data_IF_116597024203
#
_entry.id   IF_116597024203
#
_cell.length_a   1.000
_cell.length_b   1.000
_cell.length_c   1.000
_cell.angle_alpha   90.00
_cell.angle_beta   90.00
_cell.angle_gamma   90.00
#
_symmetry.space_group_name_H-M   'P 1'
#
loop_
_entity.id
_entity.type
_entity.pdbx_description
1 polymer ?
#
# COMPACT_ATOMS: atom_id res chain seq x y z
N UNK A 1 -25.63 -19.71 -24.71
CA UNK A 1 -25.93 -20.57 -25.83
C UNK A 1 -27.45 -20.63 -26.24
N UNK A 2 -28.60 -19.97 -25.51
CA UNK A 2 -29.80 -19.76 -26.00
C UNK A 2 -30.08 -18.85 -27.00
N UNK A 3 -29.00 -17.62 -27.40
CA UNK A 3 -28.94 -16.30 -28.25
C UNK A 3 -28.58 -17.47 -29.62
N UNK A 4 -27.68 -18.14 -29.91
CA UNK A 4 -27.11 -19.17 -30.73
C UNK A 4 -28.26 -19.97 -31.01
N UNK A 5 -28.98 -20.82 -30.64
CA UNK A 5 -30.09 -21.79 -30.55
C UNK A 5 -31.42 -21.03 -31.29
N UNK A 6 -31.53 -19.68 -31.04
CA UNK A 6 -32.63 -18.66 -31.11
C UNK A 6 -32.33 -18.33 -32.77
N UNK A 7 -31.19 -18.13 -32.89
CA UNK A 7 -30.45 -17.59 -34.39
C UNK A 7 -30.86 -18.68 -35.44
N UNK A 8 -30.49 -20.02 -34.91
CA UNK A 8 -30.38 -21.17 -35.23
C UNK A 8 -31.98 -21.41 -36.11
N UNK A 9 -32.63 -21.50 -35.05
CA UNK A 9 -33.89 -21.57 -35.16
C UNK A 9 -34.72 -20.75 -36.30
N UNK A 10 -34.14 -19.59 -36.12
CA UNK A 10 -34.89 -18.26 -37.39
C UNK A 10 -34.30 -18.72 -38.76
N UNK A 11 -32.96 -19.46 -38.71
CA UNK A 11 -32.71 -19.94 -40.33
C UNK A 11 -33.28 -20.79 -40.24
N UNK A 12 -34.71 -22.31 -39.47
CA UNK A 12 -34.98 -23.35 -39.77
C UNK A 12 -34.40 -24.70 -39.80
N UNK A 13 -33.09 -24.07 -38.98
CA UNK A 13 -31.95 -25.39 -38.64
C UNK A 13 -32.58 -25.78 -37.07
N UNK A 14 -33.29 -27.26 -37.02
CA UNK A 14 -33.57 -27.53 -35.93
C UNK A 14 -32.02 -28.22 -35.34
N UNK A 15 -32.04 -28.13 -34.05
CA UNK A 15 -31.01 -28.54 -33.08
C UNK A 15 -31.85 -29.35 -32.21
N UNK A 16 -31.15 -30.67 -31.80
CA UNK A 16 -31.64 -31.53 -30.99
C UNK A 16 -30.84 -32.21 -29.91
N UNK A 17 -31.44 -31.78 -28.93
CA UNK A 17 -30.79 -31.84 -27.32
C UNK A 17 -30.57 -33.78 -27.00
N UNK A 18 -30.19 -34.78 -27.16
CA UNK A 18 -30.26 -36.19 -27.43
C UNK A 18 -30.77 -36.38 -26.02
N UNK A 19 -29.98 -36.41 -24.73
CA UNK A 19 -30.17 -36.42 -23.24
C UNK A 19 -31.43 -35.81 -22.85
N UNK A 20 -31.89 -35.04 -23.09
CA UNK A 20 -32.66 -34.19 -23.00
C UNK A 20 -33.94 -34.75 -23.64
N UNK A 21 -33.88 -34.96 -24.67
CA UNK A 21 -35.03 -35.30 -26.17
C UNK A 21 -35.88 -34.03 -25.86
N UNK A 22 -35.21 -32.80 -26.44
CA UNK A 22 -35.50 -32.01 -26.80
C UNK A 22 -35.24 -31.16 -28.27
N UNK A 23 -36.28 -30.95 -28.56
CA UNK A 23 -36.27 -30.32 -30.30
C UNK A 23 -36.56 -28.78 -30.30
N UNK A 24 -35.50 -28.03 -30.32
CA UNK A 24 -35.49 -26.86 -30.76
C UNK A 24 -36.70 -26.20 -31.63
N UNK A 25 -37.22 -27.19 -32.48
CA UNK A 25 -38.51 -26.58 -34.10
C UNK A 25 -39.51 -26.38 -32.71
N UNK A 26 -39.93 -27.81 -31.58
CA UNK A 26 -41.13 -27.51 -31.13
C UNK A 26 -41.16 -26.27 -29.98
N UNK A 27 -42.60 -26.11 -29.98
CA UNK A 27 -43.08 -24.70 -29.34
C UNK A 27 -42.65 -25.36 -27.49
N UNK A 28 -42.96 -26.59 -27.35
CA UNK A 28 -42.39 -26.87 -26.09
C UNK A 28 -41.27 -26.80 -26.23
N UNK A 29 -40.14 -27.12 -26.87
CA UNK A 29 -39.16 -27.27 -26.63
C UNK A 29 -38.01 -26.30 -26.38
N UNK A 30 -38.39 -24.54 -26.69
CA UNK A 30 -37.91 -23.56 -26.36
C UNK A 30 -38.35 -22.86 -24.60
N UNK A 31 -39.85 -23.53 -24.59
CA UNK A 31 -39.95 -23.42 -23.26
C UNK A 31 -38.79 -24.03 -22.22
N UNK A 32 -39.01 -25.37 -22.23
CA UNK A 32 -37.94 -26.58 -21.96
C UNK A 32 -36.84 -25.77 -21.38
N UNK A 33 -35.72 -25.87 -23.07
CA UNK A 33 -35.10 -25.08 -22.67
C UNK A 33 -34.27 -23.79 -21.59
N UNK A 34 -35.92 -22.93 -21.79
CA UNK A 34 -35.44 -21.63 -21.41
C UNK A 34 -35.65 -22.24 -19.83
N UNK A 35 -36.50 -22.88 -19.46
CA UNK A 35 -36.41 -23.39 -17.64
C UNK A 35 -35.14 -24.11 -17.86
N UNK A 36 -34.66 -25.09 -18.58
CA UNK A 36 -33.25 -25.42 -18.02
C UNK A 36 -32.40 -24.30 -18.24
N UNK A 37 -32.21 -23.01 -19.20
CA UNK A 37 -31.15 -22.45 -18.73
C UNK A 37 -31.33 -21.39 -17.41
N UNK A 38 -32.60 -21.25 -17.52
CA UNK A 38 -32.58 -20.30 -16.24
C UNK A 38 -32.19 -20.63 -14.73
N UNK A 39 -33.16 -22.20 -14.50
CA UNK A 39 -32.24 -23.24 -13.79
C UNK A 39 -30.56 -23.62 -13.59
N UNK A 40 -30.11 -24.20 -14.77
CA UNK A 40 -28.32 -24.08 -14.53
C UNK A 40 -28.07 -22.41 -14.17
N UNK A 41 -28.41 -21.42 -13.99
CA UNK A 41 -28.43 -19.50 -14.03
C UNK A 41 -28.73 -19.76 -12.69
N UNK A 42 -29.52 -20.44 -12.16
CA UNK A 42 -29.49 -20.05 -10.32
C UNK A 42 -28.70 -21.26 -9.60
N UNK A 43 -28.66 -22.15 -10.28
CA UNK A 43 -27.59 -23.04 -9.92
C UNK A 43 -26.09 -22.69 -9.54
N UNK A 44 -25.82 -22.15 -10.83
CA UNK A 44 -24.37 -20.88 -11.06
C UNK A 44 -24.20 -19.94 -10.29
N UNK A 45 -25.35 -18.77 -9.92
CA UNK A 45 -25.49 -18.21 -8.79
C UNK A 45 -25.37 -18.06 -7.33
N UNK A 46 -26.21 -19.64 -7.38
CA UNK A 46 -26.01 -19.92 -5.95
C UNK A 46 -24.66 -20.73 -5.26
N UNK A 47 -24.04 -21.46 -6.24
CA UNK A 47 -22.69 -22.01 -6.05
C UNK A 47 -21.63 -20.16 -5.71
N UNK A 48 -21.81 -19.32 -6.84
CA UNK A 48 -20.92 -18.64 -6.78
C UNK A 48 -21.34 -17.93 -5.10
N UNK A 49 -22.48 -17.55 -4.74
CA UNK A 49 -22.73 -17.44 -3.34
C UNK A 49 -22.93 -18.19 -2.33
N UNK A 50 -22.37 -19.63 -2.18
CA UNK A 50 -21.82 -20.43 -1.51
C UNK A 50 -20.41 -20.25 -1.61
N UNK A 51 -19.54 -20.17 -2.46
CA UNK A 51 -18.16 -20.03 -2.07
C UNK A 51 -17.75 -18.46 -1.60
N UNK A 52 -18.65 -17.67 -1.90
CA UNK A 52 -18.36 -15.94 -1.33
C UNK A 52 -18.52 -15.95 0.12
N UNK A 53 -19.38 -16.78 0.30
CA UNK A 53 -19.36 -16.69 2.09
C UNK A 53 -18.76 -18.18 2.77
N UNK A 54 -18.49 -18.84 2.15
CA UNK A 54 -17.50 -19.46 2.38
C UNK A 54 -15.77 -18.91 2.71
N UNK A 55 -15.52 -18.04 1.51
CA UNK A 55 -14.79 -16.96 1.71
C UNK A 55 -14.94 -16.14 2.45
N UNK A 56 -15.61 -15.83 3.18
CA UNK A 56 -16.04 -14.23 4.31
C UNK A 56 -16.07 -15.30 5.69
N UNK A 57 -16.20 -16.16 5.74
CA UNK A 57 -16.08 -17.21 6.93
C UNK A 57 -14.27 -17.42 7.19
N UNK A 58 -13.78 -17.68 6.49
CA UNK A 58 -12.42 -17.76 6.17
C UNK A 58 -11.67 -17.06 6.77
N UNK A 59 -12.11 -15.44 6.24
CA UNK A 59 -11.62 -14.05 6.56
C UNK A 59 -11.70 -13.56 7.57
N UNK A 60 -12.98 -14.24 8.34
CA UNK A 60 -13.43 -13.68 9.93
C UNK A 60 -12.63 -14.74 10.55
N UNK A 61 -12.08 -15.74 10.20
CA UNK A 61 -11.12 -16.74 11.13
C UNK A 61 -9.73 -16.69 11.09
N UNK A 62 -9.36 -15.34 9.87
CA UNK A 62 -7.97 -14.79 9.84
C UNK A 62 -7.06 -16.03 9.00
N UNK A 63 -7.75 -16.53 8.29
CA UNK A 63 -7.21 -17.99 7.44
C UNK A 63 -6.76 -17.22 6.45
N UNK A 64 -5.34 -17.04 6.12
CA UNK A 64 -4.83 -16.29 5.03
C UNK A 64 -4.41 -17.25 3.77
N UNK A 65 -5.22 -17.24 2.49
CA UNK A 65 -5.00 -18.18 1.73
C UNK A 65 -4.50 -17.33 0.59
N UNK A 66 -3.28 -17.47 0.17
CA UNK A 66 -2.21 -17.02 -0.87
C UNK A 66 -1.90 -17.97 -2.21
N UNK A 67 -1.93 -17.40 -2.83
CA UNK A 67 -1.13 -18.44 -4.40
C UNK A 67 -0.06 -18.11 -4.17
N UNK A 68 0.65 -19.10 -3.64
CA UNK A 68 2.32 -19.49 -3.42
C UNK A 68 3.03 -19.26 -4.73
N UNK A 69 2.74 -20.19 -5.37
CA UNK A 69 3.23 -20.51 -6.89
C UNK A 69 4.10 -18.99 -7.55
N UNK A 70 3.31 -17.66 -7.16
CA UNK A 70 3.78 -16.42 -7.95
C UNK A 70 4.27 -15.48 -6.61
N UNK A 71 4.28 -15.65 -5.24
CA UNK A 71 4.71 -15.15 -4.10
C UNK A 71 5.82 -15.34 -3.81
N UNK A 72 6.69 -14.65 -4.36
CA UNK A 72 8.20 -14.28 -3.85
C UNK A 72 8.34 -14.19 -2.48
N UNK A 73 9.76 -15.00 -2.17
CA UNK A 73 10.10 -15.05 -0.60
C UNK A 73 9.14 -16.07 0.52
N UNK A 74 8.04 -16.51 -0.30
CA UNK A 74 7.19 -17.53 0.70
C UNK A 74 6.73 -18.85 0.11
N UNK A 75 6.61 -20.01 0.68
CA UNK A 75 5.94 -20.99 0.44
C UNK A 75 5.29 -21.52 1.55
N UNK A 76 4.06 -22.54 1.03
CA UNK A 76 3.44 -23.70 1.94
C UNK A 76 3.88 -24.80 2.84
N UNK A 77 3.87 -24.68 3.85
CA UNK A 77 3.76 -25.94 4.52
C UNK A 77 2.93 -27.21 4.16
N UNK A 78 2.76 -28.14 5.03
CA UNK A 78 2.19 -28.77 4.51
C UNK A 78 0.55 -29.01 5.23
N UNK A 79 0.34 -27.92 5.89
CA UNK A 79 -0.82 -27.79 6.82
C UNK A 79 -1.37 -25.99 6.23
N UNK A 80 -0.58 -26.04 5.09
CA UNK A 80 -1.05 -24.45 4.46
C UNK A 80 -0.62 -23.05 5.04
N UNK A 81 0.13 -23.12 5.62
CA UNK A 81 0.81 -22.00 6.32
C UNK A 81 1.76 -21.26 5.49
N UNK A 82 2.09 -19.97 5.51
CA UNK A 82 3.22 -19.11 4.77
C UNK A 82 4.61 -19.40 5.63
N UNK A 83 5.53 -20.19 5.10
CA UNK A 83 6.71 -20.17 5.78
C UNK A 83 7.41 -19.85 4.65
N UNK A 84 8.77 -18.88 5.12
CA UNK A 84 9.95 -18.19 4.45
C UNK A 84 10.81 -19.36 3.52
N UNK A 85 11.04 -18.89 2.43
CA UNK A 85 12.07 -19.13 1.16
C UNK A 85 13.57 -18.03 1.43
N UNK A 86 14.26 -18.84 2.21
CA UNK A 86 15.41 -18.16 2.83
C UNK A 86 16.40 -17.37 1.85
N UNK A 87 16.66 -17.98 0.70
CA UNK A 87 16.72 -17.33 -0.91
C UNK A 87 16.25 -16.40 -1.64
N UNK A 88 14.92 -16.49 -1.91
CA UNK A 88 13.98 -15.84 -2.10
C UNK A 88 13.76 -14.40 -1.09
N UNK A 89 13.74 -14.48 0.27
CA UNK A 89 13.57 -13.71 1.49
C UNK A 89 15.03 -12.59 1.23
N UNK A 90 15.99 -12.91 0.46
CA UNK A 90 17.17 -12.05 0.98
C UNK A 90 17.06 -11.11 -0.52
N UNK A 91 15.98 -11.47 -1.89
CA UNK A 91 15.95 -10.58 -2.71
C UNK A 91 15.01 -10.01 -2.56
N UNK A 92 13.96 -10.32 -1.78
CA UNK A 92 13.24 -9.06 -1.14
C UNK A 92 13.19 -8.11 -0.38
N UNK A 93 14.74 -8.47 0.84
CA UNK A 93 15.42 -7.34 1.82
C UNK A 93 16.57 -6.66 1.32
N UNK A 94 16.91 -7.25 -0.06
CA UNK A 94 17.83 -6.83 -1.13
C UNK A 94 16.48 -5.04 -1.63
N UNK A 95 15.74 -5.65 -2.36
CA UNK A 95 15.10 -4.93 -2.88
C UNK A 95 14.26 -3.21 -2.33
N UNK A 96 13.86 -3.87 -0.80
CA UNK A 96 13.44 -2.78 -0.06
C UNK A 96 14.87 -2.06 0.08
N UNK A 97 15.61 -2.58 0.73
CA UNK A 97 17.30 -1.93 0.97
C UNK A 97 17.65 -0.44 -0.42
N UNK A 98 17.78 -1.33 -1.32
CA UNK A 98 17.90 -0.70 -2.52
C UNK A 98 17.07 0.28 -3.02
N UNK A 99 15.57 -0.02 -2.91
CA UNK A 99 14.39 1.44 -3.16
C UNK A 99 14.78 2.57 -2.06
N UNK A 100 15.21 2.18 -0.70
CA UNK A 100 15.31 3.49 0.61
C UNK A 100 16.57 4.12 0.41
N UNK A 101 17.59 3.16 0.03
CA UNK A 101 18.66 4.13 -0.54
C UNK A 101 19.21 4.84 -1.92
N UNK A 102 17.46 5.11 -2.59
CA UNK A 102 17.15 5.94 -3.14
C UNK A 102 17.13 5.48 -5.13
N UNK A 103 17.34 4.21 -5.11
CA UNK A 103 17.10 3.49 -6.58
C UNK A 103 15.91 3.71 -7.19
N UNK A 104 15.68 3.62 -8.25
CA UNK A 104 14.25 3.70 -8.85
C UNK A 104 13.92 2.21 -8.87
N UNK A 105 12.74 2.30 -9.17
CA UNK A 105 12.33 1.00 -9.85
C UNK A 105 12.56 0.42 -10.76
N UNK A 106 12.74 1.30 -12.44
CA UNK A 106 13.43 0.66 -13.49
C UNK A 106 14.56 0.25 -12.65
N UNK A 107 15.85 1.18 -11.83
CA UNK A 107 16.98 0.93 -11.84
C UNK A 107 17.19 -0.58 -10.92
N UNK A 108 16.17 -0.49 -9.86
CA UNK A 108 16.01 -1.83 -9.22
C UNK A 108 15.88 -3.09 -10.23
N UNK A 109 14.95 -3.25 -10.75
CA UNK A 109 14.96 -4.24 -11.93
C UNK A 109 15.78 -4.39 -13.08
N UNK A 110 16.92 -3.39 -13.49
CA UNK A 110 17.99 -3.93 -13.91
C UNK A 110 18.99 -4.42 -13.13
N UNK A 111 18.98 -4.17 -11.86
CA UNK A 111 20.27 -4.71 -11.27
C UNK A 111 19.96 -6.29 -11.14
N UNK A 112 18.67 -6.27 -10.92
CA UNK A 112 17.94 -8.01 -10.69
C UNK A 112 18.51 -8.58 -11.85
N UNK A 113 17.91 -7.94 -13.62
CA UNK A 113 17.79 -8.63 -14.31
C UNK A 113 19.52 -8.90 -14.59
N UNK A 114 20.71 -8.53 -14.57
CA UNK A 114 22.02 -8.49 -14.89
C UNK A 114 22.15 -9.88 -13.98
N UNK A 115 22.29 -9.56 -12.71
CA UNK A 115 22.41 -10.48 -11.64
C UNK A 115 21.97 -12.10 -11.77
N UNK A 116 21.07 -11.84 -13.32
CA UNK A 116 20.71 -13.24 -13.69
C UNK A 116 19.17 -13.29 -12.85
N UNK A 117 18.78 -12.62 -11.70
CA UNK A 117 17.65 -12.59 -10.57
C UNK A 117 16.25 -13.19 -11.39
N UNK A 118 15.13 -13.90 -11.64
CA UNK A 118 14.43 -14.63 -11.85
C UNK A 118 12.54 -13.92 -10.76
N UNK A 119 12.06 -13.55 -11.84
CA UNK A 119 10.75 -12.88 -11.00
C UNK A 119 9.96 -14.70 -10.67
N UNK A 120 9.22 -13.91 -9.42
CA UNK A 120 8.09 -15.03 -8.94
C UNK A 120 7.60 -16.41 -10.19
N UNK A 121 7.45 -15.71 -11.15
CA UNK A 121 7.17 -16.47 -12.37
C UNK A 121 7.89 -17.04 -13.54
N UNK A 122 9.05 -17.10 -12.97
CA UNK A 122 10.12 -17.36 -14.00
C UNK A 122 10.89 -16.91 -14.62
N UNK A 123 10.24 -15.46 -14.81
CA UNK A 123 10.78 -14.64 -16.00
C UNK A 123 11.79 -13.52 -16.10
N UNK A 124 13.25 -13.59 -16.76
CA UNK A 124 13.80 -12.69 -16.53
C UNK A 124 13.90 -11.58 -16.51
N UNK A 125 12.23 -10.83 -17.50
CA UNK A 125 12.85 -9.15 -16.89
C UNK A 125 11.65 -8.54 -16.50
N UNK A 126 12.01 -7.81 -14.98
CA UNK A 126 11.95 -7.23 -13.75
C UNK A 126 10.82 -5.91 -14.44
N UNK A 127 8.92 -5.73 -14.55
CA UNK A 127 8.60 -4.69 -14.41
C UNK A 127 8.74 -3.94 -13.45
N UNK A 128 8.67 -2.61 -13.40
CA UNK A 128 8.61 -1.47 -12.20
C UNK A 128 7.39 -1.96 -11.71
N UNK A 129 6.57 -2.08 -11.74
CA UNK A 129 5.04 -2.55 -11.29
C UNK A 129 5.15 -3.50 -10.85
N UNK A 130 5.94 -4.87 -10.98
CA UNK A 130 5.81 -5.86 -9.93
C UNK A 130 6.59 -5.59 -8.74
N UNK A 131 8.09 -4.91 -9.43
CA UNK A 131 8.80 -4.15 -7.90
C UNK A 131 8.05 -3.50 -6.90
N UNK A 132 7.32 -2.15 -7.52
CA UNK A 132 6.19 -1.40 -7.06
C UNK A 132 5.13 -2.54 -6.10
N UNK A 133 4.56 -3.40 -6.48
CA UNK A 133 3.89 -4.57 -6.18
C UNK A 133 4.21 -5.25 -4.48
N UNK A 134 5.66 -5.50 -4.59
CA UNK A 134 6.77 -6.03 -3.29
C UNK A 134 6.29 -5.45 -2.54
N UNK A 135 6.91 -4.10 -2.97
CA UNK A 135 7.37 -2.92 -2.00
C UNK A 135 5.45 -2.51 -1.40
N UNK A 136 4.43 -2.30 -2.03
CA UNK A 136 3.51 -2.31 -1.03
C UNK A 136 2.54 -3.72 -0.30
N UNK A 137 2.94 -4.59 -0.31
CA UNK A 137 2.66 -5.75 -0.12
C UNK A 137 2.74 -6.44 1.53
N UNK A 138 1.83 -5.77 2.23
CA UNK A 138 1.92 -5.92 3.77
C UNK A 138 2.46 -7.55 4.87
N UNK A 139 1.85 -8.53 3.25
CA UNK A 139 2.27 -10.18 3.56
C UNK A 139 3.98 -10.30 4.26
N UNK A 140 4.74 -9.39 3.77
CA UNK A 140 6.16 -9.19 3.93
C UNK A 140 6.69 -8.86 5.66
N UNK A 141 5.33 -7.99 6.00
CA UNK A 141 5.80 -7.94 7.53
C UNK A 141 4.85 -8.71 8.32
N UNK A 142 4.32 -10.15 7.66
CA UNK A 142 3.77 -10.89 9.07
C UNK A 142 1.98 -10.47 8.26
N UNK A 143 1.60 -9.47 8.27
CA UNK A 143 -0.06 -9.10 8.28
C UNK A 143 -0.68 -9.64 6.94
N UNK A 144 -1.52 -9.32 7.18
CA UNK A 144 -2.45 -9.83 5.57
C UNK A 144 -4.00 -9.25 5.64
N UNK A 145 -4.10 -8.16 4.43
CA UNK A 145 -5.32 -7.27 3.95
C UNK A 145 -5.84 -8.04 3.36
N UNK A 146 -7.07 -9.03 3.51
CA UNK A 146 -7.90 -9.76 2.87
C UNK A 146 -9.03 -8.96 2.14
N UNK A 147 -9.83 -9.63 1.15
CA UNK A 147 -10.69 -9.02 0.59
C UNK A 147 -10.64 -7.44 -0.44
N UNK A 148 -9.11 -7.35 -1.00
CA UNK A 148 -8.79 -6.70 -1.56
C UNK A 148 -9.31 -6.06 -2.85
N UNK A 149 -9.82 -7.45 -3.46
CA UNK A 149 -10.64 -7.05 -4.44
C UNK A 149 -11.76 -8.41 -4.36
N UNK A 150 -13.09 -8.22 -5.39
CA UNK A 150 -14.22 -8.98 -4.60
C UNK A 150 -14.77 -9.04 -6.32
N UNK A 151 -15.71 -9.87 -6.53
CA UNK A 151 -16.24 -10.48 -7.97
C UNK A 151 -17.81 -9.74 -8.23
N UNK A 152 -17.75 -8.69 -9.20
CA UNK A 152 -19.57 -7.72 -9.24
C UNK A 152 -20.42 -8.95 -9.54
N UNK A 153 -19.96 -9.35 -10.77
CA UNK A 153 -21.07 -10.28 -11.58
C UNK A 153 -20.25 -12.00 -11.42
N UNK A 154 -21.30 -13.17 -10.77
CA UNK A 154 -20.99 -14.11 -11.18
C UNK A 154 -21.07 -14.51 -12.93
N UNK A 155 -21.45 -14.33 -13.79
CA UNK A 155 -21.88 -14.28 -15.26
C UNK A 155 -20.16 -13.87 -15.66
N UNK A 156 -20.22 -12.70 -15.75
CA UNK A 156 -18.86 -11.97 -16.30
C UNK A 156 -17.61 -12.83 -15.37
N UNK A 157 -17.66 -13.11 -14.60
CA UNK A 157 -16.38 -12.88 -13.31
C UNK A 157 -15.81 -12.05 -13.30
N UNK A 158 -16.27 -10.49 -13.62
CA UNK A 158 -15.67 -9.68 -13.54
C UNK A 158 -14.47 -9.30 -12.07
N UNK A 159 -13.99 -9.03 -11.80
CA UNK A 159 -12.83 -8.77 -10.59
C UNK A 159 -12.61 -7.00 -10.42
N UNK A 160 -13.02 -6.70 -9.30
CA UNK A 160 -12.91 -5.06 -9.15
C UNK A 160 -12.17 -4.57 -8.08
N UNK A 161 -11.44 -3.44 -7.84
CA UNK A 161 -11.02 -3.36 -6.47
C UNK A 161 -12.40 -3.46 -5.29
N UNK A 162 -11.40 -3.75 -4.23
CA UNK A 162 -12.74 -2.84 -3.26
C UNK A 162 -12.30 -2.01 -2.63
N UNK A 163 -13.12 -0.50 -2.76
CA UNK A 163 -13.05 0.41 -2.31
C UNK A 163 -13.97 0.87 -1.23
N UNK A 164 -13.90 -0.09 -0.08
CA UNK A 164 -15.09 0.00 0.34
C UNK A 164 -16.44 -0.25 0.25
N UNK A 165 -16.71 -0.88 -1.00
CA UNK A 165 -17.69 -1.29 -1.11
C UNK A 165 -18.75 -2.98 -0.74
N UNK A 166 -16.99 -3.60 -0.04
CA UNK A 166 -17.58 -4.98 0.71
C UNK A 166 -16.76 -4.93 2.06
N UNK A 167 -17.05 -5.64 3.13
CA UNK A 167 -15.86 -5.81 3.99
C UNK A 167 -14.49 -6.36 3.84
N UNK A 168 -13.38 -5.71 4.63
CA UNK A 168 -11.96 -5.57 4.30
C UNK A 168 -11.94 -6.58 5.60
N UNK A 169 -10.69 -7.41 5.86
CA UNK A 169 -9.82 -8.13 7.26
C UNK A 169 -8.82 -7.67 7.42
N UNK A 170 -8.41 -7.02 7.92
CA UNK A 170 -6.59 -7.11 8.34
C UNK A 170 -6.68 -8.39 9.93
N UNK A 171 -5.32 -9.17 9.32
CA UNK A 171 -4.80 -10.00 10.22
C UNK A 171 -3.68 -9.44 10.12
N UNK A 172 -3.16 -9.32 11.51
CA UNK A 172 -1.75 -9.02 12.06
C UNK A 172 -1.19 -10.33 12.54
N UNK A 173 0.18 -10.35 11.98
CA UNK A 173 0.67 -11.52 12.62
C UNK A 173 0.78 -12.89 12.12
N UNK A 174 -0.16 -13.09 10.96
CA UNK A 174 -0.25 -13.84 10.52
C UNK A 174 0.63 -15.14 10.21
N UNK A 175 1.83 -14.76 9.72
CA UNK A 175 2.86 -15.36 9.08
C UNK A 175 4.29 -14.95 9.97
N UNK A 176 5.19 -15.30 9.79
CA UNK A 176 6.21 -15.01 9.80
C UNK A 176 7.00 -13.81 9.10
N UNK A 177 7.81 -12.64 9.02
CA UNK A 177 7.82 -11.81 8.73
C UNK A 177 9.34 -11.46 8.47
N UNK A 178 9.36 -11.38 6.63
CA UNK A 178 10.45 -11.16 6.14
C UNK A 178 11.26 -9.62 6.12
N UNK A 179 10.54 -8.55 6.01
CA UNK A 179 11.12 -7.32 6.51
C UNK A 179 10.00 -6.61 7.31
N UNK A 180 11.34 -6.10 8.32
CA UNK A 180 10.65 -5.45 9.53
C UNK A 180 9.76 -4.79 8.84
N UNK A 181 8.62 -3.87 10.14
CA UNK A 181 7.28 -3.37 9.89
C UNK A 181 7.89 -1.47 9.51
N UNK A 182 8.87 -1.12 10.59
CA UNK A 182 9.79 0.18 10.09
C UNK A 182 10.16 -0.24 8.68
N UNK A 183 10.35 -0.59 8.27
CA UNK A 183 11.60 -0.50 6.81
C UNK A 183 10.05 -0.68 5.80
N UNK A 184 9.02 -1.80 6.17
CA UNK A 184 7.90 -1.29 5.13
C UNK A 184 7.22 0.09 5.47
N UNK A 185 7.15 0.81 6.40
CA UNK A 185 6.28 1.86 6.44
C UNK A 185 7.35 3.04 5.68
N UNK A 186 9.11 3.21 6.00
CA UNK A 186 9.37 4.03 5.69
C UNK A 186 9.44 3.75 3.73
N UNK A 187 9.32 2.51 3.51
CA UNK A 187 8.90 2.41 1.92
C UNK A 187 7.62 2.92 1.41
N UNK A 188 6.42 2.97 1.91
CA UNK A 188 5.40 3.36 1.71
C UNK A 188 5.25 4.54 1.51
N UNK A 189 6.13 5.58 2.81
CA UNK A 189 6.30 7.11 2.92
C UNK A 189 7.11 7.18 1.52
N UNK A 190 7.69 6.90 0.92
CA UNK A 190 8.59 6.70 -0.04
C UNK A 190 7.90 6.67 -1.37
N UNK A 191 7.33 5.90 -1.33
CA UNK A 191 6.32 5.72 -2.72
C UNK A 191 5.28 6.68 -3.07
N UNK A 192 4.80 7.22 -1.92
CA UNK A 192 3.28 8.00 -1.67
C UNK A 192 4.64 9.34 -2.00
N UNK A 193 5.83 9.65 -0.90
CA UNK A 193 6.40 10.92 -1.36
C UNK A 193 6.90 11.02 -3.28
N UNK A 194 7.01 9.95 -3.42
CA UNK A 194 7.87 9.53 -5.04
C UNK A 194 6.44 10.19 -5.82
N UNK A 195 5.29 9.38 -5.56
CA UNK A 195 3.91 9.59 -6.39
C UNK A 195 3.62 11.07 -6.22
N UNK A 196 3.82 11.98 -5.36
CA UNK A 196 2.93 13.31 -5.23
C UNK A 196 3.98 14.44 -5.75
N UNK A 197 4.93 14.33 -6.17
CA UNK A 197 5.47 15.12 -6.87
C UNK A 197 5.41 15.89 -8.44
N UNK A 198 4.39 17.13 -7.89
CA UNK A 198 3.74 17.86 -8.80
C UNK A 198 4.60 19.02 -9.23
N UNK A 199 4.54 19.51 -10.81
CA UNK A 199 4.60 21.48 -11.18
C UNK A 199 3.70 21.85 -9.50
N UNK A 200 4.17 23.20 -8.95
CA UNK A 200 3.38 24.10 -8.36
C UNK A 200 2.30 24.57 -9.25
N UNK A 201 2.19 25.31 -10.35
CA UNK A 201 1.57 25.61 -11.22
C UNK A 201 0.48 24.69 -11.61
N UNK A 202 0.89 23.79 -12.08
CA UNK A 202 -0.03 23.18 -13.24
C UNK A 202 -0.47 22.39 -12.72
N UNK A 203 0.01 21.55 -11.72
CA UNK A 203 -0.30 20.30 -11.12
C UNK A 203 0.34 18.89 -11.81
N UNK A 204 0.95 19.62 -13.20
CA UNK A 204 1.38 18.21 -13.95
C UNK A 204 2.58 17.55 -12.92
N UNK A 205 3.09 16.05 -13.21
CA UNK A 205 3.88 15.42 -12.79
C UNK A 205 5.15 15.51 -12.86
N UNK A 206 5.86 15.57 -12.20
CA UNK A 206 7.34 15.89 -12.19
C UNK A 206 8.23 14.74 -13.03
N UNK A 207 9.41 15.13 -13.62
CA UNK A 207 10.49 14.12 -13.93
C UNK A 207 11.19 14.43 -13.04
N UNK A 208 12.11 13.36 -12.19
CA UNK A 208 13.04 13.97 -11.35
C UNK A 208 13.72 12.76 -11.62
N UNK A 209 15.38 12.86 -10.75
CA UNK A 209 16.37 11.89 -9.95
C UNK A 209 16.00 11.58 -8.57
N UNK A 210 15.93 10.35 -8.55
CA UNK A 210 16.10 9.90 -7.11
C UNK A 210 17.40 10.10 -6.14
N UNK A 211 18.55 9.80 -7.32
CA UNK A 211 20.72 9.78 -6.98
C UNK A 211 20.44 10.43 -5.55
N UNK A 212 19.83 11.78 -5.68
CA UNK A 212 20.65 12.97 -4.59
C UNK A 212 19.34 12.99 -3.23
N UNK A 213 19.52 12.71 -1.75
CA UNK A 213 18.71 12.91 -1.36
C UNK A 213 18.14 14.17 -1.56
N UNK A 214 18.70 15.08 -1.41
CA UNK A 214 17.70 16.49 -1.69
C UNK A 214 17.10 16.78 -2.97
N UNK A 215 17.08 15.75 -3.84
CA UNK A 215 16.62 15.97 -5.36
C UNK A 215 15.02 16.11 -5.30
N UNK A 216 14.33 15.28 -4.32
CA UNK A 216 12.98 15.28 -3.87
C UNK A 216 12.08 16.02 -2.85
N UNK A 217 12.62 16.25 -2.25
CA UNK A 217 12.39 16.67 -0.93
C UNK A 217 12.79 18.02 -0.97
N UNK A 218 13.60 18.89 -1.97
CA UNK A 218 13.87 20.42 -1.70
C UNK A 218 13.09 21.27 -2.85
N UNK A 219 11.94 21.56 -2.17
CA UNK A 219 10.89 23.03 -2.88
C UNK A 219 11.23 24.24 -2.71
N UNK A 220 10.50 25.09 -3.83
CA UNK A 220 10.65 26.50 -3.86
C UNK A 220 9.39 27.10 -2.53
N UNK A 221 9.45 28.35 -1.76
CA UNK A 221 9.21 28.83 -1.43
C UNK A 221 8.16 30.03 -1.76
N UNK A 222 8.26 29.95 -3.40
CA UNK A 222 7.43 31.40 -3.58
C UNK A 222 6.63 30.33 -4.74
N UNK A 223 7.33 29.54 -5.19
CA UNK A 223 6.34 28.50 -6.71
C UNK A 223 5.44 27.09 -6.32
N UNK A 224 6.48 26.52 -5.02
CA UNK A 224 6.14 25.54 -4.44
C UNK A 224 6.80 23.91 -5.40
N UNK A 225 7.11 24.18 -6.75
CA UNK A 225 8.21 23.73 -7.53
C UNK A 225 9.38 23.09 -7.09
N UNK A 226 9.80 21.88 -7.39
CA UNK A 226 11.14 21.05 -6.99
C UNK A 226 12.25 21.87 -6.96
N UNK A 227 13.52 21.98 -6.23
CA UNK A 227 14.78 22.40 -6.92
C UNK A 227 15.49 21.24 -7.10
N UNK A 228 16.20 21.65 -8.62
CA UNK A 228 16.77 20.65 -9.18
C UNK A 228 18.44 20.85 -9.46
N UNK A 229 18.97 19.92 -9.44
CA UNK A 229 20.77 20.08 -9.37
C UNK A 229 21.55 19.87 -10.45
N UNK A 230 21.91 21.10 -10.82
CA UNK A 230 22.30 21.83 -12.46
C UNK A 230 23.98 22.16 -12.12
N UNK A 231 24.69 21.89 -13.01
CA UNK A 231 25.89 22.50 -13.18
C UNK A 231 25.66 24.14 -13.84
N UNK A 232 26.16 24.97 -12.93
CA UNK A 232 25.65 26.42 -13.51
C UNK A 232 27.11 27.00 -13.70
N UNK A 233 27.25 27.70 -14.53
CA UNK A 233 28.39 28.50 -15.29
C UNK A 233 28.72 29.77 -14.48
N UNK A 234 29.35 30.00 -13.84
CA UNK A 234 29.94 31.41 -12.97
C UNK A 234 31.33 31.81 -13.30
N UNK A 235 31.48 32.93 -14.12
CA UNK A 235 32.49 32.83 -14.73
C UNK A 235 33.59 32.35 -15.11
N UNK A 236 33.46 31.48 -15.94
CA UNK A 236 34.25 30.03 -16.53
C UNK A 236 34.14 29.00 -15.81
N UNK A 237 33.67 28.94 -14.77
CA UNK A 237 34.11 27.97 -13.52
C UNK A 237 32.32 26.95 -13.47
N UNK A 238 32.73 25.95 -13.72
CA UNK A 238 31.24 24.95 -14.15
C UNK A 238 31.42 24.83 -12.15
N UNK A 239 30.15 25.24 -11.21
CA UNK A 239 29.71 25.03 -9.86
C UNK A 239 28.42 24.58 -9.53
N UNK A 240 28.09 23.82 -8.98
CA UNK A 240 27.17 22.66 -8.91
C UNK A 240 25.67 23.80 -7.73
N UNK A 241 24.77 24.26 -8.35
CA UNK A 241 23.89 24.47 -7.42
C UNK A 241 22.69 23.89 -7.85
N UNK A 242 22.05 24.41 -6.85
CA UNK A 242 20.01 23.86 -7.09
C UNK A 242 19.56 25.27 -6.83
N UNK A 243 18.24 24.87 -8.17
CA UNK A 243 17.84 25.91 -8.61
C UNK A 243 16.45 25.45 -9.02
N UNK A 244 15.12 26.28 -8.94
CA UNK A 244 13.95 26.20 -8.92
C UNK A 244 13.55 25.41 -10.82
N UNK A 245 12.93 24.57 -10.89
CA UNK A 245 12.24 23.64 -11.99
C UNK A 245 11.77 24.77 -12.47
N UNK A 246 10.44 25.50 -12.07
CA UNK A 246 9.88 26.96 -12.80
C UNK A 246 10.76 27.49 -13.11
N UNK A 247 11.70 27.99 -12.59
CA UNK A 247 12.74 29.36 -13.11
C UNK A 247 13.95 28.81 -13.90
N UNK A 248 13.98 27.54 -14.37
CA UNK A 248 14.90 27.13 -15.03
C UNK A 248 13.82 27.00 -16.43
N UNK A 249 12.84 26.28 -16.58
CA UNK A 249 11.76 26.14 -17.55
C UNK A 249 11.33 27.95 -18.26
N UNK A 250 10.59 28.26 -17.09
CA UNK A 250 10.09 29.41 -17.27
C UNK A 250 10.22 30.76 -17.25
N UNK A 251 11.60 30.75 -17.10
CA UNK A 251 12.36 32.04 -16.94
C UNK A 251 12.11 32.64 -15.31
N UNK A 252 13.05 33.56 -14.73
CA UNK A 252 12.98 34.50 -13.71
C UNK A 252 11.67 35.73 -13.56
N UNK A 253 10.96 35.44 -14.48
CA UNK A 253 9.78 36.49 -14.65
C UNK A 253 8.99 35.85 -13.38
N UNK A 254 8.26 34.24 -13.97
CA UNK A 254 7.65 33.07 -12.72
C UNK A 254 8.02 32.57 -11.60
N UNK A 255 9.46 32.65 -11.19
CA UNK A 255 9.73 32.19 -10.42
C UNK A 255 11.28 33.41 -9.88
N UNK A 256 11.14 34.02 -9.10
CA UNK A 256 12.30 34.87 -8.50
C UNK A 256 13.02 34.59 -7.69
N UNK A 257 12.73 33.35 -7.03
CA UNK A 257 13.83 32.59 -5.79
C UNK A 257 15.24 32.33 -6.38
N UNK A 258 16.08 32.65 -5.28
CA UNK A 258 17.15 32.26 -5.52
C UNK A 258 17.60 30.98 -5.79
N UNK A 259 18.69 31.08 -6.49
CA UNK A 259 19.68 30.24 -6.74
C UNK A 259 20.56 29.97 -5.54
N UNK A 260 20.61 28.40 -5.27
CA UNK A 260 21.43 27.91 -4.16
C UNK A 260 22.63 27.05 -4.46
N UNK A 261 23.98 27.64 -3.78
CA UNK A 261 25.08 26.45 -3.76
C UNK A 261 24.85 25.39 -3.30
N UNK A 262 25.11 24.16 -3.63
CA UNK A 262 25.27 22.86 -3.20
C UNK A 262 25.70 22.72 -1.63
N UNK A 263 26.65 23.76 -1.33
CA UNK A 263 27.97 23.43 -0.26
C UNK A 263 26.72 24.12 0.96
N UNK A 264 26.40 25.34 0.70
CA UNK A 264 25.21 26.29 1.39
C UNK A 264 24.01 25.54 1.79
N UNK A 265 23.12 24.51 1.02
CA UNK A 265 22.06 23.76 1.03
C UNK A 265 22.64 22.21 2.23
N UNK A 266 23.73 22.17 1.71
CA UNK A 266 24.16 20.72 2.38
C UNK A 266 24.78 21.16 4.31
N UNK A 267 25.37 22.49 4.42
CA UNK A 267 25.33 23.55 5.68
C UNK A 267 24.25 23.61 6.35
N UNK A 268 23.10 24.23 6.28
CA UNK A 268 22.10 24.29 6.49
C UNK A 268 21.02 23.24 6.59
N UNK A 269 20.98 22.42 6.11
CA UNK A 269 20.71 20.91 6.98
C UNK A 269 21.32 20.30 7.75
N UNK A 270 22.31 20.08 7.71
CA UNK A 270 23.82 19.79 8.70
C UNK A 270 23.62 20.52 10.13
N UNK A 271 23.05 22.10 9.81
CA UNK A 271 23.18 22.99 11.08
C UNK A 271 21.94 22.57 11.90
N UNK A 272 20.90 22.22 10.58
CA UNK A 272 19.92 21.74 11.14
C UNK A 272 19.86 20.72 12.00
N UNK A 273 19.87 19.27 11.26
CA UNK A 273 20.13 18.42 12.05
C UNK A 273 21.21 18.07 13.46
N UNK A 274 22.10 19.11 13.49
CA UNK A 274 23.21 18.99 14.73
C UNK A 274 22.85 20.32 15.72
N UNK A 275 21.96 20.75 15.42
CA UNK A 275 20.93 21.62 16.57
C UNK A 275 20.04 20.92 17.21
N UNK A 276 19.40 19.93 16.24
CA UNK A 276 18.03 19.06 16.88
C UNK A 276 19.12 17.68 17.97
N UNK A 277 20.03 17.50 17.42
CA UNK A 277 21.28 16.35 18.41
C UNK A 277 21.52 17.51 19.94
N UNK A 278 22.00 18.75 19.30
CA UNK A 278 22.27 19.18 20.25
C UNK A 278 21.40 19.94 21.41
N UNK A 279 20.02 19.51 21.48
CA UNK A 279 18.73 20.02 21.90
C UNK A 279 19.15 18.77 23.14
N UNK A 280 19.35 17.36 22.89
CA UNK A 280 19.68 16.67 23.77
C UNK A 280 18.25 15.74 24.13
N UNK A 281 18.03 16.15 25.47
CA UNK A 281 16.78 14.94 26.49
C UNK A 281 15.69 16.02 26.96
N UNK A 282 15.86 17.31 26.37
CA UNK A 282 14.70 18.79 26.15
C UNK A 282 13.89 18.84 24.91
N UNK A 283 14.76 18.01 23.48
CA UNK A 283 13.96 17.82 22.54
C UNK A 283 13.51 16.27 22.48
N UNK A 284 14.23 15.41 23.16
CA UNK A 284 13.16 14.11 23.12
C UNK A 284 12.15 14.33 23.85
N UNK A 285 12.11 14.71 25.38
CA UNK A 285 11.08 15.23 25.91
C UNK A 285 9.53 15.86 25.24
N UNK A 286 10.05 16.74 24.62
CA UNK A 286 9.43 17.51 23.30
C UNK A 286 8.61 16.99 22.66
N UNK A 287 9.71 15.94 21.58
CA UNK A 287 8.94 15.34 20.88
C UNK A 287 8.25 13.86 21.53
N UNK A 288 8.35 13.44 22.29
CA UNK A 288 7.39 12.64 23.31
C UNK A 288 6.12 13.23 23.81
N UNK A 289 5.86 14.52 24.17
CA UNK A 289 4.82 15.06 24.82
C UNK A 289 4.31 15.59 23.37
N UNK A 290 4.66 15.85 22.13
CA UNK A 290 3.75 15.87 21.43
C UNK A 290 2.98 14.84 20.97
N UNK A 291 3.97 13.70 20.89
CA UNK A 291 3.53 11.99 20.51
C UNK A 291 1.79 11.93 21.55
N UNK A 292 2.41 12.08 22.28
CA UNK A 292 0.78 12.23 23.51
C UNK A 292 -0.07 12.74 23.06
N UNK A 293 0.40 14.08 22.17
CA UNK A 293 -0.80 15.05 22.43
C UNK A 293 -1.91 14.41 21.58
N UNK A 294 -1.51 13.41 20.19
CA UNK A 294 -1.67 14.03 18.97
C UNK A 294 -2.17 12.43 18.53
N UNK A 295 -1.34 11.44 19.21
CA UNK A 295 -1.90 9.91 18.88
C UNK A 295 -2.95 9.74 20.28
N UNK A 296 -3.50 10.01 20.94
CA UNK A 296 -4.15 9.95 21.63
C UNK A 296 -4.42 7.94 22.23
N UNK A 297 -4.92 7.62 22.89
CA UNK A 297 -5.54 6.37 22.85
C UNK A 297 -6.23 5.79 22.55
N UNK A 298 -7.59 6.72 21.92
CA UNK A 298 -8.43 6.50 21.33
C UNK A 298 -8.57 5.15 20.38
N UNK A 299 -7.71 4.71 19.45
CA UNK A 299 -8.16 3.60 18.75
C UNK A 299 -8.14 2.30 19.66
N UNK A 300 -6.99 1.93 19.93
CA UNK A 300 -7.04 0.71 21.01
C UNK A 300 -8.59 1.08 22.13
N UNK A 301 -8.55 1.63 22.40
CA UNK A 301 -9.80 1.52 23.43
C UNK A 301 -11.04 1.24 22.72
N UNK A 302 -11.20 1.54 21.78
CA UNK A 302 -12.35 1.75 20.73
C UNK A 302 -12.58 0.37 20.32
N UNK A 303 -11.63 -0.15 20.26
CA UNK A 303 -10.93 -1.70 19.63
C UNK A 303 -11.10 -2.75 20.81
N UNK A 304 -10.98 -2.16 22.09
CA UNK A 304 -11.49 -2.96 23.15
C UNK A 304 -12.63 -3.08 23.58
N UNK A 305 -13.07 -2.06 23.68
CA UNK A 305 -15.09 -1.90 24.10
C UNK A 305 -15.67 -2.39 22.81
N UNK A 306 -15.28 -2.32 21.26
CA UNK A 306 -16.12 -2.98 20.82
C UNK A 306 -15.89 -4.76 20.84
N UNK A 307 -14.34 -5.59 20.96
CA UNK A 307 -14.44 -6.48 21.60
C UNK A 307 -15.20 -6.94 22.50
N UNK A 308 -15.43 -6.69 23.34
CA UNK A 308 -16.35 -6.46 24.74
C UNK A 308 -17.17 -6.58 24.24
N UNK A 309 -18.71 -6.09 23.48
CA UNK A 309 -19.52 -6.30 23.14
C UNK A 309 -19.85 -6.90 21.96
N UNK A 310 -18.82 -7.51 21.47
CA UNK A 310 -19.00 -8.50 20.90
C UNK A 310 -19.11 -9.72 21.30
N UNK A 311 -18.26 -9.76 22.68
CA UNK A 311 -17.81 -11.56 23.21
C UNK A 311 -19.70 -11.39 23.98
N UNK A 312 -20.40 -10.06 24.16
CA UNK A 312 -21.27 -9.90 25.16
C UNK A 312 -22.23 -10.43 24.24
N UNK A 313 -22.35 -9.81 23.32
CA UNK A 313 -23.90 -9.96 21.99
C UNK A 313 -23.71 -11.81 21.32
N UNK A 314 -22.77 -12.00 21.72
CA UNK A 314 -22.14 -13.73 21.09
C UNK A 314 -23.09 -14.30 22.00
N UNK A 315 -22.27 -14.44 22.93
CA UNK A 315 -22.81 -15.15 24.09
C UNK A 315 -24.46 -14.96 24.28
N UNK A 316 -24.95 -13.90 24.14
CA UNK A 316 -26.75 -13.69 24.17
C UNK A 316 -27.33 -14.25 22.58
N UNK A 317 -26.35 -14.19 21.75
CA UNK A 317 -26.88 -15.00 20.55
C UNK A 317 -26.73 -16.71 20.36
N UNK A 318 -25.83 -17.16 21.38
CA UNK A 318 -25.90 -18.36 21.45
C UNK A 318 -27.28 -18.63 22.85
N UNK A 319 -27.38 -18.08 23.14
CA UNK A 319 -28.70 -18.00 24.53
C UNK A 319 -30.05 -18.53 24.08
N UNK A 320 -30.10 -17.42 23.14
CA UNK A 320 -31.15 -17.18 22.36
C UNK A 320 -31.56 -18.65 21.13
N UNK A 321 -30.45 -19.00 20.72
CA UNK A 321 -30.12 -20.29 19.91
C UNK A 321 -31.12 -21.40 20.18
N UNK A 322 -30.24 -21.25 21.45
CA UNK A 322 -30.55 -22.78 22.45
C UNK A 322 -31.97 -22.79 22.63
N UNK A 323 -32.94 -21.46 22.67
CA UNK A 323 -34.33 -21.42 23.31
C UNK A 323 -35.03 -21.40 22.03
N UNK A 324 -34.39 -21.70 21.06
CA UNK A 324 -35.14 -21.49 19.78
C UNK A 324 -35.89 -20.05 19.40
N UNK A 325 -35.70 -19.47 19.90
CA UNK A 325 -36.06 -17.77 19.45
C UNK A 325 -35.64 -17.30 18.65
N UNK A 326 -35.99 -16.46 17.98
CA UNK A 326 -35.65 -15.45 16.76
C UNK A 326 -34.38 -14.72 16.98
N UNK A 327 -32.77 -14.80 16.37
CA UNK A 327 -31.94 -14.09 16.82
C UNK A 327 -31.29 -13.88 15.71
N UNK A 328 -32.49 -13.34 14.36
CA UNK A 328 -31.52 -12.69 13.12
C UNK A 328 -30.99 -11.06 13.50
N UNK A 329 -32.04 -9.90 13.72
CA UNK A 329 -31.52 -8.99 14.70
C UNK A 329 -30.33 -8.28 14.93
N UNK A 330 -30.37 -9.91 16.05
CA UNK A 330 -28.89 -9.79 17.18
C UNK A 330 -27.64 -10.20 15.90
N UNK A 331 -27.47 -10.77 14.66
CA UNK A 331 -26.71 -11.30 14.05
C UNK A 331 -26.26 -10.36 13.08
N UNK A 332 -27.44 -9.60 12.58
CA UNK A 332 -27.12 -8.39 11.95
C UNK A 332 -26.16 -7.03 12.74
N UNK A 333 -26.54 -7.25 14.12
CA UNK A 333 -25.95 -6.17 15.07
C UNK A 333 -24.70 -6.44 15.24
N UNK A 334 -24.18 -7.98 15.42
CA UNK A 334 -22.66 -8.75 15.81
C UNK A 334 -22.28 -8.20 14.56
N UNK A 335 -22.73 -8.51 13.43
CA UNK A 335 -21.75 -8.36 11.95
C UNK A 335 -22.02 -6.72 11.57
N UNK A 336 -22.30 -6.13 12.12
CA UNK A 336 -21.57 -4.61 11.99
C UNK A 336 -20.99 -3.95 12.96
N UNK A 337 -20.87 -4.72 14.28
CA UNK A 337 -19.93 -4.27 14.92
C UNK A 337 -18.61 -4.89 14.57
N UNK A 338 -18.56 -6.04 14.03
CA UNK A 338 -17.44 -6.55 13.18
C UNK A 338 -16.93 -6.02 12.15
N UNK A 339 -18.03 -4.92 11.53
CA UNK A 339 -17.30 -3.94 10.41
C UNK A 339 -16.66 -3.13 11.18
N UNK A 340 -17.38 -2.53 11.85
CA UNK A 340 -16.59 -1.06 12.76
C UNK A 340 -15.34 -1.42 13.27
N UNK A 341 -14.99 -2.94 13.80
CA UNK A 341 -13.90 -3.62 14.75
C UNK A 341 -12.58 -3.56 13.50
N UNK A 342 -13.20 -3.61 12.10
CA UNK A 342 -12.56 -4.61 11.64
C UNK A 342 -11.58 -2.65 10.99
N UNK A 343 -12.58 -1.68 10.48
CA UNK A 343 -12.44 -0.44 10.23
C UNK A 343 -11.26 0.16 11.00
N UNK A 344 -11.52 0.12 12.38
CA UNK A 344 -10.53 0.63 13.02
C UNK A 344 -9.68 -0.02 13.81
N UNK A 345 -9.16 -1.39 13.28
CA UNK A 345 -7.86 -2.02 13.07
C UNK A 345 -6.96 -1.74 11.51
N UNK A 346 -7.55 -1.04 10.63
CA UNK A 346 -7.18 -0.74 9.09
C UNK A 346 -6.76 0.82 9.55
N UNK A 347 -7.25 1.41 10.42
CA UNK A 347 -7.14 2.79 10.29
C UNK A 347 -5.97 2.67 11.62
N UNK A 348 -5.92 1.37 12.78
CA UNK A 348 -4.69 1.80 14.09
C UNK A 348 -3.63 1.51 12.94
N UNK A 349 -3.85 0.37 12.09
CA UNK A 349 -2.42 -0.08 11.41
C UNK A 349 -1.26 0.78 10.53
N UNK A 350 -2.87 2.28 10.07
CA UNK A 350 -1.91 2.70 9.69
C UNK A 350 -1.48 4.11 10.74
N UNK A 351 -1.80 4.17 11.82
CA UNK A 351 -1.60 5.24 12.77
C UNK A 351 -0.12 4.53 12.98
N UNK A 352 0.16 3.29 13.26
CA UNK A 352 1.27 2.64 14.20
C UNK A 352 2.34 2.55 13.56
N UNK A 353 2.19 2.75 12.25
CA UNK A 353 3.36 3.59 11.45
C UNK A 353 4.11 5.03 11.55
N UNK A 354 3.11 5.34 11.90
CA UNK A 354 3.64 7.29 12.34
C UNK A 354 4.30 7.01 13.42
N UNK A 355 3.96 6.33 14.56
CA UNK A 355 4.62 6.23 15.79
C UNK A 355 6.00 5.49 15.96
N UNK A 356 6.03 4.45 15.43
CA UNK A 356 7.02 3.62 14.45
C UNK A 356 8.49 4.46 14.34
N UNK A 357 8.15 5.50 13.19
CA UNK A 357 8.69 6.45 12.60
C UNK A 357 9.37 7.87 13.81
N UNK A 358 8.05 8.16 14.69
CA UNK A 358 8.84 9.14 15.72
C UNK A 358 9.35 8.53 16.56
N UNK A 359 8.96 7.11 17.18
CA UNK A 359 10.04 6.53 18.15
C UNK A 359 11.85 6.67 17.31
N UNK A 360 11.73 6.13 16.21
CA UNK A 360 13.28 5.84 15.40
C UNK A 360 13.63 7.22 15.35
N UNK A 361 12.99 8.60 15.30
CA UNK A 361 13.90 9.64 15.30
C UNK A 361 14.19 9.89 16.60
N UNK A 362 13.31 9.54 18.06
CA UNK A 362 13.95 9.79 19.07
C UNK A 362 14.79 8.59 19.47
N UNK A 363 14.54 7.58 19.12
CA UNK A 363 16.39 6.55 18.94
C UNK A 363 17.16 7.01 18.50
N UNK A 364 17.29 7.61 17.11
CA UNK A 364 17.95 8.10 16.55
C UNK A 364 18.75 9.53 17.19
N UNK A 365 17.96 10.47 18.09
CA UNK A 365 18.26 11.60 18.73
C UNK A 365 19.04 11.20 19.80
N UNK A 366 18.47 10.18 20.38
CA UNK A 366 19.18 9.17 21.76
C UNK A 366 20.17 9.09 21.86
N UNK A 367 20.35 8.23 20.44
CA UNK A 367 21.91 7.47 20.14
C UNK A 367 23.23 8.44 19.95
N UNK A 368 22.87 9.53 18.77
CA UNK A 368 23.43 10.72 18.55
C UNK A 368 23.41 12.23 19.09
N UNK A 369 22.76 12.11 20.77
CA UNK A 369 22.44 13.07 21.04
C UNK A 369 24.34 14.28 21.57
N UNK A 370 24.55 14.92 21.37
CA UNK A 370 25.88 15.87 21.50
C UNK A 370 27.00 15.06 20.87
N UNK A 371 26.58 14.76 19.38
CA UNK A 371 27.24 14.81 18.20
C UNK A 371 27.26 15.56 17.22
N UNK A 372 28.57 15.51 16.61
CA UNK A 372 28.21 16.74 15.24
C UNK A 372 28.46 15.38 14.14
N UNK A 373 27.47 15.52 13.16
CA UNK A 373 27.67 14.28 12.21
C UNK A 373 28.12 15.55 10.97
N UNK A 374 28.52 14.90 10.05
CA UNK A 374 28.78 14.95 8.21
C UNK A 374 27.21 14.69 7.49
N UNK A 375 27.40 15.59 6.50
CA UNK A 375 26.67 15.55 5.98
C UNK A 375 26.46 13.49 5.00
N UNK A 376 25.39 13.02 5.36
CA UNK A 376 25.24 11.79 4.66
C UNK A 376 24.03 11.58 3.55
N UNK A 377 23.89 11.20 2.45
CA UNK A 377 22.76 10.60 1.83
C UNK A 377 21.42 10.06 2.20
N UNK A 378 21.85 9.13 3.56
CA UNK A 378 21.22 7.56 3.86
C UNK A 378 20.47 8.72 5.22
N UNK A 379 21.62 9.67 5.78
CA UNK A 379 20.84 10.34 7.05
C UNK A 379 20.23 11.27 6.81
N UNK A 380 20.35 12.03 5.47
CA UNK A 380 19.60 12.98 5.01
C UNK A 380 18.12 12.34 4.62
N UNK A 381 18.36 11.30 4.11
CA UNK A 381 16.65 10.30 3.68
C UNK A 381 15.69 9.77 4.96
N UNK A 382 16.82 9.81 5.82
CA UNK A 382 15.81 8.76 7.17
C UNK A 382 15.36 10.15 7.81
N UNK A 383 15.77 11.30 8.20
CA UNK A 383 15.44 11.85 9.23
C UNK A 383 14.68 13.59 8.43
N UNK A 384 15.15 13.66 7.37
CA UNK A 384 14.33 14.97 6.21
C UNK A 384 13.39 14.94 5.80
N UNK A 385 12.13 14.93 5.99
CA UNK A 385 11.17 15.27 5.47
C UNK A 385 11.15 16.29 4.07
N UNK A 386 11.26 17.07 4.11
CA UNK A 386 10.82 18.37 3.13
C UNK A 386 12.19 19.34 3.74
N UNK A 387 12.87 20.53 2.73
CA UNK A 387 13.51 21.44 2.84
C UNK A 387 12.54 22.63 1.93
N UNK A 388 12.43 23.44 2.26
CA UNK A 388 11.68 24.73 1.64
C UNK A 388 12.81 26.01 1.38
N UNK A 389 12.99 26.56 0.32
CA UNK A 389 14.07 27.17 0.51
C UNK A 389 13.36 29.01 -0.17
N UNK A 390 13.65 29.35 0.29
CA UNK A 390 13.10 30.83 0.53
C UNK A 390 14.01 31.92 0.16
N UNK A 391 13.96 33.21 -0.20
CA UNK A 391 15.13 34.27 -0.32
C UNK A 391 16.13 34.73 0.58
N UNK A 392 15.93 34.61 2.02
CA UNK A 392 16.70 35.07 2.79
C UNK A 392 17.28 33.47 4.23
N UNK A 393 16.21 32.64 3.95
CA UNK A 393 16.26 31.33 4.74
C UNK A 393 15.79 29.79 4.27
N UNK A 394 16.13 28.84 4.86
CA UNK A 394 15.47 27.43 5.19
C UNK A 394 14.44 27.58 5.96
N UNK A 395 13.71 26.46 5.35
CA UNK A 395 12.45 25.80 6.02
C UNK A 395 12.73 24.43 6.03
N UNK A 396 13.11 23.64 7.59
CA UNK A 396 14.06 22.50 7.20
C UNK A 396 12.29 22.01 8.33
N UNK A 397 11.83 20.42 7.62
CA UNK A 397 10.89 19.75 8.06
C UNK A 397 11.46 18.09 8.24
N UNK A 398 11.63 17.98 9.58
CA UNK A 398 11.79 16.86 10.33
C UNK A 398 10.91 15.33 9.77
N UNK A 399 10.83 13.98 10.05
CA UNK A 399 10.40 13.47 9.58
C UNK A 399 9.51 13.01 10.86
#
# INVERSE_FOLDING_TARGET
CLKYIRQLKEKYIAVYFEKENINTMDAKGEVLLTIMASLAQQESQSLSQNVKLGLQYRYQQGKVQVNHNRFMGYTKDEEGNLIIVPEEAEIIKRIYREYLEGKSLVGIGRDLEKDGILTAAGKPRWRPETIKKILLNEKYIGDALLQKTFTVDFLTKKRVKNEGHVPQYYVENSHEAIIPKELFLQAQEELHRRSNIYTGADKNKRIYSSKYALSTITFCGDCGDIYRRVYWNIHGRKELVWRCVTRIEQGPEVCKNRTVKEAELYDAVMTAINRLLAGGDNMIRILEENIHSVIGDTTEYKISEINALLEEKQKELISLANKGKDFESLADEIEELREKRQTFLVEDASLSGENERINELIEFVRNNKYRTLRYDDTLVRKIIQNVTVYDDHFVICFK
#
